data_IF_508068638048
#
_entry.id   IF_508068638048
#
_cell.length_a   1.000
_cell.length_b   1.000
_cell.length_c   1.000
_cell.angle_alpha   90.00
_cell.angle_beta   90.00
_cell.angle_gamma   90.00
#
_symmetry.space_group_name_H-M   'P 1'
#
loop_
_entity.id
_entity.type
_entity.pdbx_description
1 polymer ?
#
# COMPACT_ATOMS: atom_id res chain seq x y z
N UNK A 1 -23.28 23.39 -16.04
CA UNK A 1 -23.50 22.37 -15.45
C UNK A 1 -22.18 20.93 -16.72
N UNK A 2 -20.95 21.18 -16.09
CA UNK A 2 -20.25 20.78 -17.01
C UNK A 2 -18.79 20.30 -15.59
N UNK A 3 -19.30 20.61 -14.58
CA UNK A 3 -17.68 20.29 -13.92
C UNK A 3 -17.80 18.44 -13.16
N UNK A 4 -19.10 17.92 -13.84
CA UNK A 4 -19.04 16.28 -13.37
C UNK A 4 -18.83 15.26 -14.34
N UNK A 5 -18.54 15.53 -15.61
CA UNK A 5 -18.01 14.70 -16.24
C UNK A 5 -16.56 14.17 -16.57
N UNK A 6 -15.18 15.17 -15.90
CA UNK A 6 -14.20 14.91 -16.19
C UNK A 6 -13.53 13.90 -15.00
N UNK A 7 -14.52 13.50 -13.56
CA UNK A 7 -13.97 13.06 -13.07
C UNK A 7 -13.96 11.82 -13.08
N UNK A 8 -15.14 11.04 -14.28
CA UNK A 8 -15.07 9.77 -15.02
C UNK A 8 -14.60 9.07 -15.60
N UNK A 9 -13.64 9.51 -16.15
CA UNK A 9 -12.95 9.39 -17.41
C UNK A 9 -10.92 8.83 -16.55
N UNK A 10 -10.84 9.46 -15.42
CA UNK A 10 -9.54 9.70 -14.68
C UNK A 10 -9.41 8.04 -14.44
N UNK A 11 -10.40 7.21 -13.84
CA UNK A 11 -10.37 6.14 -13.14
C UNK A 11 -9.36 4.32 -13.47
N UNK A 12 -9.24 4.75 -15.36
CA UNK A 12 -8.54 3.39 -16.07
C UNK A 12 -7.41 4.01 -16.37
N UNK A 13 -6.40 5.01 -15.72
CA UNK A 13 -5.03 5.11 -16.00
C UNK A 13 -4.22 4.32 -14.68
N UNK A 14 -4.48 4.15 -13.38
CA UNK A 14 -4.02 4.19 -12.55
C UNK A 14 -3.49 2.41 -12.69
N UNK A 15 -4.65 1.67 -12.90
CA UNK A 15 -4.06 0.06 -13.17
C UNK A 15 -3.19 0.28 -14.13
N UNK A 16 -3.15 1.13 -15.14
CA UNK A 16 -2.27 0.98 -16.10
C UNK A 16 -0.93 1.05 -16.07
N UNK A 17 -0.51 2.13 -14.95
CA UNK A 17 0.77 2.52 -14.78
C UNK A 17 1.52 1.50 -13.77
N UNK A 18 0.40 1.11 -12.71
CA UNK A 18 0.99 0.03 -11.72
C UNK A 18 1.28 -1.13 -12.55
N UNK A 19 0.63 -1.51 -13.50
CA UNK A 19 0.90 -3.05 -13.94
C UNK A 19 2.40 -2.49 -15.31
N UNK A 20 2.28 -1.44 -15.60
CA UNK A 20 3.60 -1.12 -16.31
C UNK A 20 4.92 -0.77 -15.43
N UNK A 21 5.10 -0.82 -14.18
CA UNK A 21 6.16 -0.45 -13.63
C UNK A 21 6.38 -2.10 -13.05
N UNK A 22 5.40 -3.04 -12.64
CA UNK A 22 5.21 -4.65 -12.28
C UNK A 22 5.89 -5.11 -13.44
N UNK A 23 5.61 -4.67 -15.03
CA UNK A 23 6.50 -5.31 -16.09
C UNK A 23 7.67 -4.53 -16.19
N UNK A 24 8.03 -3.25 -16.21
CA UNK A 24 9.37 -2.82 -16.02
C UNK A 24 10.30 -3.84 -15.07
N UNK A 25 9.88 -3.76 -13.34
CA UNK A 25 10.40 -4.79 -12.82
C UNK A 25 11.14 -6.38 -12.99
N UNK A 26 9.97 -6.80 -14.07
CA UNK A 26 10.23 -8.58 -14.94
C UNK A 26 10.75 -8.36 -16.50
N UNK A 27 10.63 -7.13 -16.75
CA UNK A 27 10.70 -7.27 -18.42
C UNK A 27 12.40 -7.11 -18.58
N UNK A 28 13.07 -7.45 -17.73
CA UNK A 28 14.63 -7.11 -17.51
C UNK A 28 15.47 -7.41 -19.06
N UNK A 29 15.09 -7.82 -20.03
CA UNK A 29 15.58 -8.36 -21.37
C UNK A 29 16.08 -7.35 -22.24
N UNK A 30 15.80 -6.10 -22.21
CA UNK A 30 15.69 -4.80 -23.45
C UNK A 30 16.31 -3.94 -23.16
N UNK A 31 16.43 -3.24 -22.27
CA UNK A 31 16.99 -2.01 -21.72
C UNK A 31 17.84 -1.49 -20.42
N UNK A 32 17.57 -2.15 -19.43
CA UNK A 32 18.12 -2.13 -18.36
C UNK A 32 19.04 -2.85 -17.79
N UNK A 33 19.76 -4.31 -18.73
CA UNK A 33 20.30 -5.43 -18.67
C UNK A 33 21.57 -5.02 -18.11
N UNK A 34 21.65 -5.01 -16.93
CA UNK A 34 22.52 -4.91 -15.22
C UNK A 34 22.95 -3.68 -14.95
N UNK A 35 22.03 -2.79 -14.55
CA UNK A 35 22.26 -1.88 -13.99
C UNK A 35 20.75 -1.14 -13.26
N UNK A 36 20.90 -1.89 -12.13
CA UNK A 36 19.64 -1.53 -10.76
C UNK A 36 19.24 0.17 -10.50
N UNK A 37 20.76 0.60 -10.54
CA UNK A 37 20.73 2.28 -10.81
C UNK A 37 19.45 2.87 -11.69
N UNK A 38 20.31 2.49 -13.02
CA UNK A 38 18.90 3.12 -13.99
C UNK A 38 17.73 2.61 -13.72
N UNK A 39 17.15 1.39 -13.95
CA UNK A 39 16.21 1.13 -13.47
C UNK A 39 15.34 1.73 -12.58
N UNK A 40 15.72 2.09 -11.27
CA UNK A 40 15.14 3.05 -10.36
C UNK A 40 14.75 4.07 -10.72
N UNK A 41 16.09 5.09 -11.44
CA UNK A 41 15.55 5.96 -11.76
C UNK A 41 14.29 6.44 -12.79
N UNK A 42 14.84 5.35 -13.58
CA UNK A 42 13.24 5.52 -14.72
C UNK A 42 11.92 5.45 -14.04
N UNK A 43 11.97 3.83 -12.84
CA UNK A 43 10.33 3.29 -11.78
C UNK A 43 10.54 4.65 -11.15
N UNK A 44 10.74 5.57 -10.35
CA UNK A 44 10.93 6.49 -10.10
C UNK A 44 10.70 8.16 -10.39
N UNK A 45 10.66 8.04 -12.04
CA UNK A 45 10.23 9.28 -12.39
C UNK A 45 8.73 8.97 -12.68
N UNK A 46 8.42 7.76 -13.04
CA UNK A 46 7.13 7.29 -13.31
C UNK A 46 5.90 7.23 -12.16
N UNK A 47 6.97 6.22 -11.09
CA UNK A 47 6.16 6.73 -9.37
C UNK A 47 6.00 8.08 -8.68
N UNK A 48 7.11 9.24 -8.88
CA UNK A 48 6.85 10.48 -8.86
C UNK A 48 6.12 10.98 -9.74
N UNK A 49 5.18 11.07 -10.55
CA UNK A 49 4.41 11.24 -11.94
C UNK A 49 3.03 11.09 -11.48
N UNK A 50 2.77 10.25 -10.44
CA UNK A 50 1.23 9.70 -9.99
C UNK A 50 1.12 9.56 -8.79
N UNK A 51 0.54 10.50 -7.93
CA UNK A 51 0.17 10.19 -6.66
C UNK A 51 -0.17 9.46 -5.99
N UNK A 52 -0.60 8.39 -6.61
CA UNK A 52 -1.38 7.12 -6.26
C UNK A 52 -0.21 6.08 -5.86
N UNK A 53 0.89 5.52 -6.52
CA UNK A 53 2.31 5.35 -6.75
C UNK A 53 3.32 5.77 -5.47
N UNK A 54 3.01 7.09 -5.63
CA UNK A 54 4.38 7.45 -4.51
C UNK A 54 4.47 6.75 -3.23
N UNK A 55 3.32 6.25 -2.38
CA UNK A 55 3.53 5.36 -1.01
C UNK A 55 4.37 4.26 -1.46
N UNK A 56 4.26 3.61 -2.55
CA UNK A 56 4.67 2.58 -2.98
C UNK A 56 6.40 2.50 -3.22
N UNK A 57 6.84 3.69 -3.20
CA UNK A 57 8.35 3.94 -3.93
C UNK A 57 9.40 2.96 -2.89
N UNK A 58 9.31 3.61 -1.48
CA UNK A 58 10.29 2.47 -0.99
C UNK A 58 10.13 0.74 -0.94
N UNK A 59 9.23 0.67 -1.24
CA UNK A 59 8.78 -0.84 -0.95
C UNK A 59 9.50 -1.39 -2.94
N UNK A 60 9.57 -0.44 -4.33
CA UNK A 60 9.47 -0.94 -4.93
C UNK A 60 11.11 -1.02 -4.67
N UNK A 61 11.73 0.34 -4.76
CA UNK A 61 13.15 0.23 -5.07
C UNK A 61 13.47 -1.03 -3.84
N UNK A 62 13.53 -1.15 -2.67
CA UNK A 62 13.86 -1.83 -2.15
C UNK A 62 13.98 -3.73 -2.45
N UNK A 63 12.84 -3.86 -3.26
CA UNK A 63 12.55 -5.55 -4.04
C UNK A 63 13.90 -4.72 -5.27
N UNK A 64 13.99 -3.75 -5.71
CA UNK A 64 14.71 -3.77 -6.81
C UNK A 64 16.53 -3.92 -6.64
N UNK A 65 16.70 -3.48 -5.07
CA UNK A 65 17.95 -3.62 -4.63
C UNK A 65 17.93 -5.40 -3.91
N UNK A 66 17.07 -5.64 -3.63
CA UNK A 66 16.79 -7.41 -3.26
C UNK A 66 17.48 -8.34 -4.19
N UNK A 67 18.12 -9.01 -3.83
CA UNK A 67 18.33 -10.59 -4.72
C UNK A 67 17.51 -11.45 -4.81
N UNK A 68 16.09 -11.08 -4.45
CA UNK A 68 15.07 -11.56 -5.32
C UNK A 68 15.17 -12.00 -6.42
N UNK A 69 14.24 -12.75 -6.97
CA UNK A 69 14.37 -13.39 -8.98
C UNK A 69 13.20 -12.14 -8.84
N UNK A 70 13.85 -11.80 -10.31
CA UNK A 70 12.79 -10.71 -11.28
C UNK A 70 11.45 -11.21 -11.36
N UNK A 71 10.51 -12.26 -10.61
CA UNK A 71 9.11 -12.79 -10.91
C UNK A 71 8.08 -12.40 -10.20
N UNK A 72 6.74 -12.55 -11.02
CA UNK A 72 6.14 -12.21 -10.24
C UNK A 72 5.47 -12.50 -8.54
N UNK A 73 5.75 -13.83 -8.87
CA UNK A 73 5.75 -14.66 -7.87
C UNK A 73 6.62 -14.13 -6.66
N UNK A 74 7.76 -14.16 -6.71
CA UNK A 74 9.11 -13.43 -5.79
C UNK A 74 8.22 -11.75 -5.28
N UNK A 75 8.13 -11.20 -6.28
CA UNK A 75 7.53 -10.21 -5.94
C UNK A 75 6.40 -9.75 -5.07
N UNK A 76 5.38 -10.75 -5.49
CA UNK A 76 3.90 -11.36 -4.46
C UNK A 76 4.32 -11.54 -3.15
N UNK A 77 5.18 -12.62 -2.93
CA UNK A 77 5.79 -13.25 -1.68
C UNK A 77 6.65 -12.08 -0.88
N UNK A 78 7.34 -11.03 -1.30
CA UNK A 78 8.40 -10.12 -0.83
C UNK A 78 7.20 -9.16 0.00
N UNK A 79 5.85 -9.18 -0.95
CA UNK A 79 5.36 -7.90 -0.38
C UNK A 79 4.18 -8.24 0.57
N UNK A 80 3.99 -9.55 0.42
CA UNK A 80 2.89 -11.02 1.67
C UNK A 80 4.25 -10.31 2.96
N UNK A 81 5.16 -10.89 2.28
CA UNK A 81 6.38 -10.45 3.85
C UNK A 81 6.45 -9.41 4.71
N UNK A 82 6.36 -7.94 3.57
CA UNK A 82 6.57 -7.03 3.95
C UNK A 82 5.35 -6.60 4.51
N UNK A 83 4.24 -6.61 4.29
CA UNK A 83 2.99 -6.43 4.80
C UNK A 83 2.63 -7.08 6.34
N UNK A 84 3.25 -7.81 6.15
CA UNK A 84 2.75 -9.14 7.73
C UNK A 84 3.84 -8.17 8.21
N UNK A 85 5.09 -7.88 7.99
CA UNK A 85 6.23 -7.33 9.53
C UNK A 85 5.65 -5.53 9.87
N UNK A 86 5.06 -4.96 8.51
CA UNK A 86 4.67 -3.45 8.98
C UNK A 86 3.31 -3.60 10.03
N UNK A 87 2.49 -4.65 9.28
CA UNK A 87 0.86 -4.74 10.17
C UNK A 87 1.90 -4.80 11.66
N UNK A 88 2.66 -6.23 11.77
CA UNK A 88 3.28 -6.55 13.17
C UNK A 88 3.63 -5.62 13.44
N UNK A 89 4.47 -4.38 13.52
CA UNK A 89 4.89 -3.19 13.76
C UNK A 89 3.86 -2.21 14.31
N UNK A 90 2.58 -1.84 13.36
CA UNK A 90 1.50 -1.18 13.75
C UNK A 90 0.86 -1.66 14.88
N UNK A 91 0.43 -3.17 14.70
CA UNK A 91 -0.35 -4.02 15.81
C UNK A 91 0.45 -3.33 17.31
N UNK A 92 2.24 -3.63 17.08
CA UNK A 92 2.58 -3.43 18.49
C UNK A 92 2.99 -2.27 18.83
N UNK A 93 3.58 -1.57 18.02
CA UNK A 93 3.31 0.13 18.39
C UNK A 93 2.18 0.65 18.62
N UNK A 94 1.40 0.47 18.42
CA UNK A 94 0.02 1.23 18.82
C UNK A 94 -1.15 0.86 20.10
N UNK A 95 -0.52 -0.52 20.46
CA UNK A 95 -0.86 -1.56 21.09
C UNK A 95 -2.43 -1.95 20.92
N UNK A 96 -2.55 -2.64 19.58
CA UNK A 96 -4.21 -2.78 19.02
C UNK A 96 -4.60 -4.29 19.67
N UNK A 97 -5.74 -4.22 19.53
CA UNK A 97 -6.06 -5.56 20.53
C UNK A 97 -6.16 -7.02 19.76
N UNK A 98 -6.21 -7.08 18.22
CA UNK A 98 -5.95 -7.98 17.41
C UNK A 98 -5.34 -8.00 16.03
N UNK A 99 -4.31 -8.33 15.89
CA UNK A 99 -3.69 -8.84 14.44
C UNK A 99 -4.50 -9.06 13.52
N UNK A 100 -5.28 -10.13 13.31
CA UNK A 100 -6.30 -10.58 12.91
C UNK A 100 -7.43 -10.09 12.63
N UNK A 101 -7.83 -8.94 13.07
CA UNK A 101 -9.15 -8.28 12.61
C UNK A 101 -8.65 -7.09 12.08
N UNK A 102 -7.02 -6.23 12.23
CA UNK A 102 -6.56 -5.16 11.77
C UNK A 102 -5.80 -5.77 10.14
N UNK A 103 -6.02 -6.91 10.11
CA UNK A 103 -5.27 -7.96 8.97
C UNK A 103 -6.64 -8.08 7.61
N UNK A 104 -8.17 -8.21 9.03
CA UNK A 104 -9.26 -8.53 7.90
C UNK A 104 -9.67 -6.66 7.11
N UNK A 105 -9.84 -6.22 8.18
CA UNK A 105 -9.70 -4.82 8.22
C UNK A 105 -8.93 -4.21 6.77
N UNK A 106 -8.10 -3.86 6.49
CA UNK A 106 -7.24 -3.89 5.62
C UNK A 106 -7.54 -4.58 4.10
N UNK A 107 -7.34 -6.20 4.57
CA UNK A 107 -7.68 -7.14 3.10
C UNK A 107 -9.83 -6.81 2.23
N UNK A 108 -10.37 -5.93 3.35
CA UNK A 108 -11.79 -5.78 2.96
C UNK A 108 -11.22 -4.33 2.53
N UNK A 109 -10.46 -4.07 2.71
CA UNK A 109 -10.52 -2.29 1.92
C UNK A 109 -9.71 -2.59 0.67
N UNK A 110 -9.03 -3.86 0.44
CA UNK A 110 -8.33 -3.69 -0.69
C UNK A 110 -9.40 -4.46 -1.23
N UNK A 111 -10.20 -5.27 -1.32
CA UNK A 111 -11.56 -5.79 -2.13
C UNK A 111 -12.39 -4.79 -2.63
N UNK A 112 -12.65 -4.09 -1.81
CA UNK A 112 -13.15 -2.62 -2.37
C UNK A 112 -12.88 -1.55 -2.68
N UNK A 113 -11.35 -1.51 -3.00
CA UNK A 113 -10.40 -0.21 -3.40
C UNK A 113 -10.54 0.90 -2.94
N UNK A 114 -10.85 0.95 -1.68
CA UNK A 114 -11.33 2.28 -0.56
C UNK A 114 -11.14 2.00 0.62
N UNK A 115 -10.59 2.79 1.35
CA UNK A 115 -10.18 2.80 2.72
C UNK A 115 -11.33 3.55 3.79
N UNK A 116 -12.08 3.06 3.90
CA UNK A 116 -13.54 3.22 5.26
C UNK A 116 -12.92 3.53 6.67
N UNK A 117 -12.26 4.65 6.53
CA UNK A 117 -12.23 4.82 8.04
C UNK A 117 -13.05 5.04 9.03
N UNK A 118 -14.58 5.28 8.71
CA UNK A 118 -15.71 5.29 9.23
C UNK A 118 -16.15 3.71 9.39
N UNK A 119 -15.20 2.56 9.46
CA UNK A 119 -16.34 1.90 9.48
C UNK A 119 -16.64 1.22 10.34
N UNK A 120 -17.20 0.04 11.24
CA UNK A 120 -17.70 -0.17 12.65
C UNK A 120 -16.45 -0.99 12.92
N UNK A 121 -16.10 -1.86 11.83
CA UNK A 121 -14.61 -2.65 11.79
C UNK A 121 -13.91 -2.37 12.69
N UNK A 122 -12.99 -0.70 12.64
CA UNK A 122 -12.22 -0.35 13.28
C UNK A 122 -12.30 -0.53 15.17
N UNK A 123 -13.51 -0.53 15.62
CA UNK A 123 -13.81 -0.27 16.66
C UNK A 123 -13.33 -2.10 17.30
N UNK A 124 -13.34 -2.48 16.58
CA UNK A 124 -13.26 -4.14 17.05
C UNK A 124 -11.73 -4.82 17.60
N UNK A 125 -10.61 -3.82 17.17
CA UNK A 125 -9.12 -3.69 16.99
C UNK A 125 -8.29 -2.30 17.63
N UNK A 126 -8.90 -1.04 18.10
CA UNK A 126 -8.95 -0.57 18.96
C UNK A 126 -9.52 -0.05 20.70
N UNK A 127 -8.76 0.19 21.57
CA UNK A 127 -9.24 -0.36 22.68
C UNK A 127 -9.55 1.57 23.02
N UNK A 128 -10.79 1.87 23.26
CA UNK A 128 -11.76 2.87 24.14
C UNK A 128 -11.10 3.10 25.37
N UNK A 129 -9.79 4.31 25.72
CA UNK A 129 -9.70 4.74 26.70
C UNK A 129 -11.27 5.46 27.72
N UNK A 130 -11.62 4.80 28.81
CA UNK A 130 -12.91 4.73 29.75
C UNK A 130 -12.46 6.12 30.16
N UNK A 131 -11.14 6.18 30.15
CA UNK A 131 -11.25 7.77 31.25
C UNK A 131 -10.30 9.11 30.69
N UNK A 132 -10.34 8.80 29.63
CA UNK A 132 -9.52 10.24 28.41
C UNK A 132 -10.58 9.75 27.06
N UNK A 133 -11.79 10.11 26.49
CA UNK A 133 -12.31 10.08 25.54
C UNK A 133 -11.35 10.91 24.06
N UNK A 134 -10.60 12.32 24.72
CA UNK A 134 -9.66 12.76 23.76
C UNK A 134 -8.75 12.17 23.54
N UNK A 135 -7.69 11.01 24.50
CA UNK A 135 -6.74 10.48 23.93
C UNK A 135 -7.23 9.01 22.56
N UNK A 136 -8.31 8.86 23.32
CA UNK A 136 -9.04 7.92 21.99
C UNK A 136 -8.86 8.21 20.67
N UNK A 137 -9.84 9.68 20.37
CA UNK A 137 -9.83 10.68 18.96
C UNK A 137 -8.47 10.50 18.95
N UNK A 138 -7.47 10.67 19.26
CA UNK A 138 -5.86 11.23 18.81
C UNK A 138 -5.69 9.81 18.21
N UNK A 139 -5.61 9.08 19.42
CA UNK A 139 -5.05 7.51 19.20
C UNK A 139 -5.77 7.04 17.19
N UNK A 140 -6.88 7.39 17.21
CA UNK A 140 -7.68 6.74 16.43
C UNK A 140 -7.00 7.08 15.36
N UNK A 141 -7.19 8.55 14.80
CA UNK A 141 -6.76 9.62 13.46
C UNK A 141 -4.77 8.97 13.37
N UNK A 142 -3.92 8.79 14.74
CA UNK A 142 -2.76 7.91 14.62
C UNK A 142 -3.20 6.49 13.50
N UNK A 143 -3.69 5.88 14.26
CA UNK A 143 -3.44 4.67 13.37
C UNK A 143 -4.39 4.19 12.37
N UNK A 144 -5.39 5.64 12.06
CA UNK A 144 -5.83 5.09 10.63
C UNK A 144 -5.16 5.60 9.85
N UNK A 145 -4.32 6.77 10.15
CA UNK A 145 -2.86 7.33 9.27
C UNK A 145 -2.23 6.35 8.78
N UNK A 146 -1.55 5.57 9.73
CA UNK A 146 -0.33 4.26 9.83
C UNK A 146 -1.38 2.86 8.84
N UNK A 147 -2.42 2.75 9.07
CA UNK A 147 -3.32 1.76 8.56
C UNK A 147 -3.83 1.94 6.66
N UNK A 148 -4.10 3.59 6.95
CA UNK A 148 -4.32 4.27 5.44
C UNK A 148 -2.37 4.15 4.57
N UNK A 149 -1.89 4.50 5.38
CA UNK A 149 -0.11 4.39 4.24
C UNK A 149 -0.11 2.70 4.02
N UNK A 150 -0.09 1.72 4.95
CA UNK A 150 -0.10 0.73 4.73
C UNK A 150 -1.02 0.16 3.34
N UNK A 151 -2.66 0.61 3.42
CA UNK A 151 -3.37 0.41 2.24
C UNK A 151 -2.75 1.20 1.10
N UNK A 152 -2.44 1.95 1.26
CA UNK A 152 -1.86 2.64 -0.09
C UNK A 152 -0.49 2.18 -0.62
N UNK A 153 0.37 1.65 0.32
CA UNK A 153 1.45 1.09 -0.23
C UNK A 153 1.32 -0.30 -0.79
N UNK A 154 0.18 -0.69 -0.85
CA UNK A 154 0.04 -2.23 -1.06
C UNK A 154 -1.05 -2.52 -1.85
N UNK A 155 -2.02 -1.62 -1.36
CA UNK A 155 -2.90 -1.90 -2.58
C UNK A 155 -2.51 -1.90 -4.68
N UNK A 156 -3.22 -3.03 -5.01
CA UNK A 156 -2.59 -3.34 -6.68
C UNK A 156 -1.60 -4.37 -6.43
N UNK A 157 -0.92 -4.55 -5.08
CA UNK A 157 -0.36 -5.62 -5.40
C UNK A 157 -0.34 -6.65 -4.67
N UNK A 158 -1.38 -6.35 -3.43
CA UNK A 158 -2.14 -7.57 -2.87
C UNK A 158 -3.82 -7.63 -3.07
N UNK A 159 -3.74 -8.12 -4.15
CA UNK A 159 -5.46 -8.39 -4.22
C UNK A 159 -5.60 -10.12 -3.71
N UNK A 160 -6.84 -10.88 -3.36
CA UNK A 160 -7.35 -11.93 -2.59
C UNK A 160 -8.76 -11.79 -3.67
#
# INVERSE_FOLDING_TARGET
MEAERDVQLTFREDVSLEYMIKLFIFSDSKNFANNKEKLKEFINEKINSSFHLRPKKELINNFIDSDLPRTEESFENYCRHHFEELLSQIVSSENLTSKDAVRKFIFNSFRYEDFEKDSAQFEDFIIVSRTNPQDYFKRRERVLSKLKNLFDVFRGFLNN
#
